data_IF_670696514883
#
_entry.id   IF_670696514883
#
_cell.length_a   1.000
_cell.length_b   1.000
_cell.length_c   1.000
_cell.angle_alpha   90.00
_cell.angle_beta   90.00
_cell.angle_gamma   90.00
#
_symmetry.space_group_name_H-M   'P 1'
#
loop_
_entity.id
_entity.type
_entity.pdbx_description
1 polymer ?
#
# COMPACT_ATOMS: atom_id res chain seq x y z
N UNK A 1 8.32 -49.92 -6.83
CA UNK A 1 7.27 -48.99 -7.05
C UNK A 1 6.38 -48.79 -8.10
N UNK A 2 5.25 -48.77 -8.44
CA UNK A 2 4.22 -48.74 -9.28
C UNK A 2 4.60 -47.35 -9.95
N UNK A 3 4.74 -46.73 -11.41
CA UNK A 3 4.97 -45.66 -11.66
C UNK A 3 3.79 -44.71 -11.48
N UNK A 4 2.41 -45.19 -11.05
CA UNK A 4 1.27 -44.19 -10.72
C UNK A 4 1.24 -43.78 -9.48
N UNK A 5 2.07 -44.67 -8.23
CA UNK A 5 2.39 -44.21 -7.41
C UNK A 5 3.49 -43.18 -6.98
N UNK A 6 4.62 -43.26 -7.83
CA UNK A 6 5.44 -42.48 -8.40
C UNK A 6 4.67 -40.83 -8.57
N UNK A 7 4.14 -40.66 -9.81
CA UNK A 7 2.79 -39.80 -10.04
C UNK A 7 2.53 -39.17 -9.44
N UNK A 8 1.77 -39.57 -8.65
CA UNK A 8 0.90 -39.72 -7.37
C UNK A 8 1.89 -38.26 -6.41
N UNK A 9 3.08 -39.18 -5.90
CA UNK A 9 3.40 -38.82 -5.03
C UNK A 9 4.47 -37.31 -5.51
N UNK A 10 4.78 -37.48 -6.71
CA UNK A 10 5.18 -35.96 -7.39
C UNK A 10 4.00 -34.93 -7.44
N UNK A 11 3.28 -35.35 -7.86
CA UNK A 11 1.88 -34.16 -7.39
C UNK A 11 1.42 -33.91 -6.18
N UNK A 12 1.70 -34.51 -5.22
CA UNK A 12 1.44 -34.49 -3.74
C UNK A 12 2.51 -33.67 -3.35
N UNK A 13 4.02 -33.50 -3.34
CA UNK A 13 5.21 -33.03 -3.46
C UNK A 13 4.74 -31.22 -3.80
N UNK A 14 5.00 -30.94 -4.92
CA UNK A 14 4.36 -30.05 -5.61
C UNK A 14 3.33 -29.55 -5.78
N UNK A 15 2.11 -29.58 -5.09
CA UNK A 15 0.85 -29.30 -4.60
C UNK A 15 1.20 -28.37 -3.24
N UNK A 16 2.42 -29.26 -2.33
CA UNK A 16 2.54 -28.80 -1.03
C UNK A 16 3.42 -27.58 -1.05
N UNK A 17 4.27 -27.77 -2.12
CA UNK A 17 5.33 -26.37 -2.50
C UNK A 17 4.99 -25.67 -2.63
N UNK A 18 3.77 -25.58 -3.90
CA UNK A 18 2.94 -24.22 -3.84
C UNK A 18 2.51 -23.54 -3.25
N UNK A 19 1.66 -24.77 -2.42
CA UNK A 19 0.90 -24.10 -1.05
C UNK A 19 2.02 -23.36 -0.12
N UNK A 20 3.06 -24.04 0.13
CA UNK A 20 4.06 -23.35 1.14
C UNK A 20 4.65 -22.09 0.72
N UNK A 21 4.63 -21.78 -0.61
CA UNK A 21 5.22 -19.81 -1.44
C UNK A 21 3.96 -19.38 -1.27
N UNK A 22 2.84 -19.83 -1.08
CA UNK A 22 1.45 -19.39 -1.44
C UNK A 22 0.72 -18.81 -0.05
N UNK A 23 1.14 -19.49 1.26
CA UNK A 23 1.34 -19.14 2.28
C UNK A 23 2.01 -17.87 2.59
N UNK A 24 3.37 -18.18 2.17
CA UNK A 24 4.33 -17.46 2.78
C UNK A 24 4.30 -16.42 2.46
N UNK A 25 3.71 -16.09 0.68
CA UNK A 25 3.77 -14.44 0.11
C UNK A 25 2.61 -13.90 0.89
N UNK A 26 1.24 -14.67 1.34
CA UNK A 26 0.28 -14.32 1.87
C UNK A 26 0.42 -13.75 3.29
N UNK A 27 1.68 -14.72 4.11
CA UNK A 27 1.52 -14.21 5.45
C UNK A 27 3.00 -12.97 5.19
N UNK A 28 3.63 -12.74 4.02
CA UNK A 28 4.02 -11.90 3.88
C UNK A 28 3.41 -10.48 3.59
N UNK A 29 2.70 -10.64 2.37
CA UNK A 29 1.83 -9.42 2.23
C UNK A 29 1.41 -8.43 3.52
N UNK A 30 0.62 -9.93 4.59
CA UNK A 30 -0.19 -9.45 5.77
C UNK A 30 0.62 -9.20 7.04
N UNK A 31 2.32 -8.64 6.59
CA UNK A 31 2.39 -8.77 7.90
C UNK A 31 2.28 -7.23 8.25
N UNK A 32 2.35 -6.79 9.36
CA UNK A 32 2.04 -5.84 10.41
C UNK A 32 3.55 -5.54 10.73
N UNK A 33 4.03 -3.59 10.90
CA UNK A 33 5.09 -3.33 11.27
C UNK A 33 4.70 -2.52 12.30
N UNK A 34 5.37 -2.37 13.35
CA UNK A 34 5.93 -1.45 14.13
C UNK A 34 5.15 -0.26 13.59
N UNK A 35 4.75 0.66 14.18
CA UNK A 35 4.68 2.35 13.26
C UNK A 35 6.27 3.20 13.46
N UNK A 36 6.29 3.79 12.67
CA UNK A 36 7.85 4.44 12.52
C UNK A 36 7.27 5.63 11.72
N UNK A 37 6.82 6.77 12.57
CA UNK A 37 6.45 8.05 12.33
C UNK A 37 7.98 8.44 11.61
N UNK A 38 8.07 9.26 10.57
CA UNK A 38 8.79 10.54 9.73
C UNK A 38 8.07 11.49 9.58
N UNK A 39 8.86 12.63 9.77
CA UNK A 39 8.40 13.90 9.10
C UNK A 39 9.00 14.61 8.02
N UNK A 40 8.63 14.95 6.89
CA UNK A 40 9.15 15.61 5.61
C UNK A 40 8.63 16.88 5.47
N UNK A 41 9.66 17.70 5.31
CA UNK A 41 9.13 19.58 5.19
C UNK A 41 8.52 20.44 6.22
N UNK A 42 8.22 21.46 6.06
CA UNK A 42 7.42 22.69 7.04
C UNK A 42 6.68 23.27 6.46
N UNK A 43 5.88 22.74 5.04
CA UNK A 43 4.49 23.46 4.35
C UNK A 43 3.50 24.04 5.49
N UNK A 44 2.87 24.80 5.11
CA UNK A 44 1.40 24.91 5.51
C UNK A 44 0.12 24.29 5.69
N UNK A 45 0.54 23.39 4.68
CA UNK A 45 -0.50 21.67 4.40
C UNK A 45 -0.07 20.76 5.00
N UNK A 46 -1.37 20.28 5.64
CA UNK A 46 -0.79 18.60 6.27
C UNK A 46 -0.84 17.64 4.83
N UNK A 47 -0.25 16.59 5.07
CA UNK A 47 -0.34 15.56 4.25
C UNK A 47 0.12 14.30 5.19
N UNK A 48 -0.95 13.10 5.39
CA UNK A 48 -0.61 12.10 5.69
C UNK A 48 -0.43 10.77 4.70
N UNK A 49 0.56 10.58 4.99
CA UNK A 49 1.00 9.26 4.10
C UNK A 49 1.52 8.08 4.64
N UNK A 50 0.54 7.17 4.50
CA UNK A 50 0.31 6.04 4.94
C UNK A 50 0.70 4.64 4.19
N UNK A 51 2.02 3.88 4.16
CA UNK A 51 2.20 3.01 3.26
C UNK A 51 2.82 1.38 3.50
N UNK A 52 2.63 0.36 3.07
CA UNK A 52 2.91 -1.05 3.27
C UNK A 52 4.14 -1.03 3.00
N UNK A 53 5.13 -1.63 3.91
CA UNK A 53 6.37 -1.96 3.02
C UNK A 53 6.25 -3.05 2.17
N UNK A 54 7.02 -3.02 1.01
CA UNK A 54 7.64 -4.22 0.28
C UNK A 54 8.68 -4.55 0.55
N UNK A 55 8.96 -5.98 0.28
CA UNK A 55 9.94 -7.32 0.50
C UNK A 55 11.01 -6.36 0.09
N UNK A 56 11.34 -5.67 -0.70
CA UNK A 56 12.72 -5.56 -1.36
C UNK A 56 12.90 -3.95 -1.48
N UNK A 57 11.94 -3.41 -0.32
CA UNK A 57 11.96 -1.74 0.49
C UNK A 57 11.69 -0.81 -1.35
N UNK A 58 11.11 -1.29 -2.31
CA UNK A 58 11.07 -0.21 -3.59
C UNK A 58 9.78 0.63 -3.14
N UNK A 59 8.71 0.09 -1.82
CA UNK A 59 7.14 0.85 -2.03
C UNK A 59 7.91 2.04 -0.51
N UNK A 60 9.15 1.88 0.35
CA UNK A 60 9.74 2.69 0.94
C UNK A 60 10.35 4.06 0.35
N UNK A 61 11.14 3.58 -0.92
CA UNK A 61 12.18 4.52 -1.52
C UNK A 61 10.72 5.42 -2.44
N UNK A 62 9.64 4.97 -2.93
CA UNK A 62 8.51 5.56 -3.51
C UNK A 62 7.91 6.47 -2.69
N UNK A 63 7.52 5.69 -1.40
CA UNK A 63 7.36 6.85 -0.58
C UNK A 63 7.62 8.41 -0.28
N UNK A 64 8.53 7.63 -0.21
CA UNK A 64 9.85 9.18 0.72
C UNK A 64 10.01 10.28 -0.49
N UNK A 65 10.09 9.34 -2.11
CA UNK A 65 10.11 10.79 -3.35
C UNK A 65 8.78 11.35 -3.21
N UNK A 66 7.79 10.88 -2.53
CA UNK A 66 6.57 11.40 -3.41
C UNK A 66 6.10 12.25 -2.00
N UNK A 67 6.99 11.89 -0.51
CA UNK A 67 7.00 12.65 0.62
C UNK A 67 8.10 13.86 0.02
N UNK A 68 8.97 13.83 -0.51
CA UNK A 68 9.83 14.94 -0.74
C UNK A 68 9.68 15.93 -2.00
N UNK A 69 8.87 15.04 -2.70
CA UNK A 69 8.03 16.09 -3.75
C UNK A 69 6.70 16.98 -3.18
N UNK A 70 6.20 16.06 -2.54
CA UNK A 70 5.18 17.02 -1.41
C UNK A 70 5.78 18.18 -1.09
N UNK A 71 6.69 18.03 0.11
CA UNK A 71 7.42 18.80 0.59
C UNK A 71 7.39 20.18 -0.28
N UNK A 72 8.80 19.58 -0.78
CA UNK A 72 8.73 20.94 -2.10
C UNK A 72 7.65 21.65 -2.48
N UNK A 73 6.25 21.50 -2.48
CA UNK A 73 5.04 21.87 -3.27
C UNK A 73 4.39 22.64 -1.84
N UNK A 74 5.28 22.42 -0.48
CA UNK A 74 4.37 23.26 0.02
C UNK A 74 3.47 22.24 1.45
N UNK A 75 4.21 21.13 1.30
CA UNK A 75 3.58 20.32 2.05
C UNK A 75 4.63 20.13 3.73
N UNK A 76 3.50 19.58 4.89
CA UNK A 76 4.44 18.77 5.88
C UNK A 76 4.05 18.08 5.66
N UNK A 77 4.65 16.71 5.31
CA UNK A 77 4.08 15.04 4.93
C UNK A 77 4.26 14.06 6.23
N UNK A 78 3.22 13.82 6.98
CA UNK A 78 3.83 12.79 8.07
C UNK A 78 3.33 11.51 7.03
N UNK A 79 4.85 10.99 7.47
CA UNK A 79 4.77 9.31 6.73
C UNK A 79 4.82 8.68 7.73
N UNK A 80 4.14 7.52 8.15
CA UNK A 80 4.01 5.88 8.56
C UNK A 80 3.49 4.60 7.71
N UNK A 81 3.84 3.34 8.70
CA UNK A 81 3.18 2.23 8.59
C UNK A 81 1.64 2.09 9.04
N UNK A 82 0.86 1.70 7.96
CA UNK A 82 -0.57 1.47 8.65
C UNK A 82 -0.30 0.22 10.12
N UNK A 83 -1.17 0.87 10.92
CA UNK A 83 -1.31 0.26 12.84
C UNK A 83 -2.51 0.35 13.16
N UNK A 84 -3.10 -0.19 13.61
CA UNK A 84 -4.49 -0.11 14.62
C UNK A 84 -3.74 0.81 15.94
N UNK A 85 -2.66 1.50 16.23
CA UNK A 85 -2.45 1.92 17.33
C UNK A 85 -2.33 3.43 17.08
N UNK A 86 -2.13 3.51 15.39
CA UNK A 86 -2.62 5.12 15.31
C UNK A 86 -3.28 5.75 15.64
N UNK A 87 -3.41 6.98 15.93
CA UNK A 87 -4.79 7.94 16.26
C UNK A 87 -4.20 8.99 16.02
N UNK A 88 -4.60 9.79 14.22
CA UNK A 88 -4.28 10.91 13.69
C UNK A 88 -5.47 11.79 13.72
N UNK A 89 -5.50 12.90 14.13
CA UNK A 89 -6.66 13.74 13.89
C UNK A 89 -6.86 14.37 12.34
N UNK A 90 -7.80 13.71 12.03
CA UNK A 90 -8.05 14.08 10.33
C UNK A 90 -8.29 15.69 10.12
N UNK A 91 -8.47 16.38 10.95
CA UNK A 91 -8.21 17.77 10.49
C UNK A 91 -6.90 18.39 10.59
N UNK A 92 -5.91 17.84 10.85
CA UNK A 92 -4.43 18.46 10.97
C UNK A 92 -3.96 18.30 9.45
N UNK A 93 -4.71 17.35 8.40
CA UNK A 93 -4.46 17.01 6.76
C UNK A 93 -5.59 17.51 6.45
N UNK A 94 -5.08 17.81 5.19
CA UNK A 94 -5.89 18.12 3.68
C UNK A 94 -5.49 16.96 2.73
N UNK A 95 -4.67 16.04 2.67
CA UNK A 95 -4.20 15.17 1.81
C UNK A 95 -4.20 13.69 2.41
N UNK A 96 -4.88 12.96 2.34
CA UNK A 96 -4.38 11.91 2.66
C UNK A 96 -3.85 10.41 1.75
N UNK A 97 -2.78 10.01 2.02
CA UNK A 97 -2.11 8.73 0.86
C UNK A 97 -2.24 7.59 1.30
N UNK A 98 -2.65 6.59 0.77
CA UNK A 98 -2.32 5.33 1.18
C UNK A 98 -2.04 4.52 0.29
N UNK A 99 -0.95 3.91 0.24
CA UNK A 99 -0.23 2.54 -0.48
C UNK A 99 0.49 1.46 -0.09
N UNK A 100 0.54 0.54 -1.25
CA UNK A 100 1.11 -0.29 -0.81
C UNK A 100 1.69 -1.57 -2.54
N UNK A 101 1.63 -2.24 -1.72
CA UNK A 101 2.42 -3.75 -3.21
C UNK A 101 0.93 -4.60 -3.57
N UNK A 102 1.10 -4.64 -4.66
CA UNK A 102 0.00 -6.07 -5.23
C UNK A 102 0.82 -7.23 -4.95
N UNK A 103 0.27 -8.12 -4.18
CA UNK A 103 0.60 -9.41 -3.90
C UNK A 103 -0.73 -10.21 -4.02
N UNK A 104 -0.60 -11.06 -5.02
CA UNK A 104 -2.18 -11.93 -5.38
C UNK A 104 -2.53 -11.47 -6.02
N UNK A 105 -3.07 -9.82 -6.22
CA UNK A 105 -4.00 -9.58 -6.75
C UNK A 105 -4.79 -8.73 -5.66
N UNK A 106 -4.72 -8.53 -4.46
CA UNK A 106 -4.70 -7.81 -3.24
C UNK A 106 -3.56 -6.57 -2.84
N UNK A 107 -4.02 -6.24 -2.19
CA UNK A 107 -3.10 -5.11 -1.25
C UNK A 107 -3.38 -5.88 -0.20
N UNK A 108 -1.83 -5.39 1.11
CA UNK A 108 -2.40 -5.91 2.65
C UNK A 108 -3.22 -5.75 3.87
N UNK A 109 -3.69 -6.72 4.17
CA UNK A 109 -4.34 -6.43 5.21
C UNK A 109 -4.16 -5.57 6.09
N UNK A 110 -3.07 -5.69 6.71
CA UNK A 110 -2.72 -4.01 7.48
C UNK A 110 -3.27 -2.86 7.07
N UNK A 111 -3.06 -2.39 5.48
CA UNK A 111 -3.65 -1.26 4.60
C UNK A 111 -4.80 -1.08 4.54
N UNK A 112 -5.53 -2.07 4.33
CA UNK A 112 -6.96 -1.92 4.33
C UNK A 112 -7.81 -2.10 5.66
N UNK A 113 -7.70 -2.68 6.45
CA UNK A 113 -7.85 -2.72 7.85
C UNK A 113 -7.68 -1.35 8.73
N UNK A 114 -6.72 -0.33 8.48
CA UNK A 114 -6.36 1.27 8.87
C UNK A 114 -6.96 1.68 8.33
N UNK A 115 -7.04 1.66 6.87
CA UNK A 115 -7.97 2.17 6.13
C UNK A 115 -9.68 2.71 6.28
N UNK A 116 -9.91 1.49 6.83
CA UNK A 116 -11.71 1.43 7.25
C UNK A 116 -11.24 1.75 8.46
N UNK A 117 -10.63 1.44 9.57
CA UNK A 117 -10.82 1.69 10.83
C UNK A 117 -10.97 3.81 11.02
N UNK A 118 -10.52 4.21 9.73
CA UNK A 118 -10.66 5.58 9.85
C UNK A 118 -11.60 6.56 9.52
N UNK A 119 -12.09 7.57 10.43
CA UNK A 119 -13.26 8.16 10.16
C UNK A 119 -13.04 9.56 9.61
N UNK A 120 -13.07 9.98 8.63
CA UNK A 120 -12.88 11.20 7.46
C UNK A 120 -13.69 11.83 6.47
N UNK A 121 -14.24 12.99 6.02
CA UNK A 121 -15.01 13.16 4.97
C UNK A 121 -14.31 14.38 4.78
N UNK A 122 -15.27 14.61 3.10
CA UNK A 122 -14.39 15.86 2.53
C UNK A 122 -13.45 16.00 2.09
N UNK A 123 -12.24 14.72 2.56
CA UNK A 123 -10.82 15.11 2.05
C UNK A 123 -10.54 14.42 0.69
N UNK A 124 -9.28 14.94 0.23
CA UNK A 124 -8.03 14.33 -0.84
C UNK A 124 -7.50 13.08 -0.10
N UNK A 125 -7.83 12.07 -1.39
CA UNK A 125 -7.25 10.92 -1.17
C UNK A 125 -6.90 10.28 -2.15
N UNK A 126 -5.89 10.16 -2.28
CA UNK A 126 -4.75 9.55 -3.12
C UNK A 126 -4.30 8.29 -2.70
N UNK A 127 -4.53 7.07 -3.83
CA UNK A 127 -4.27 5.85 -3.37
C UNK A 127 -3.48 5.26 -4.82
N UNK A 128 -2.35 4.79 -4.01
CA UNK A 128 -1.06 3.85 -5.00
C UNK A 128 -0.81 2.61 -4.90
N UNK A 129 -0.86 1.85 -5.92
CA UNK A 129 -0.24 0.74 -5.94
C UNK A 129 0.71 0.36 -6.81
N UNK A 130 1.54 -0.49 -6.22
CA UNK A 130 2.68 -0.55 -6.57
C UNK A 130 2.39 -2.22 -7.45
N UNK A 131 2.69 -2.63 -8.32
CA UNK A 131 2.39 -3.73 -8.84
C UNK A 131 3.26 -3.92 -10.29
N UNK A 132 3.17 -5.03 -11.38
CA UNK A 132 3.64 -5.13 -12.37
C UNK A 132 2.44 -5.73 -13.29
N UNK A 133 1.36 -6.09 -12.51
CA UNK A 133 0.11 -6.49 -13.87
C UNK A 133 -0.58 -5.35 -14.32
N UNK A 134 -0.68 -4.98 -15.66
CA UNK A 134 -1.96 -3.90 -16.37
C UNK A 134 -3.29 -3.92 -15.34
N UNK A 135 -3.65 -4.59 -15.19
CA UNK A 135 -5.17 -4.82 -14.05
C UNK A 135 -4.81 -4.89 -12.88
N UNK A 136 -5.90 -3.99 -12.27
CA UNK A 136 -5.81 -3.42 -11.07
C UNK A 136 -6.88 -3.52 -10.31
N UNK A 137 -7.37 -4.91 -9.78
CA UNK A 137 -8.25 -5.23 -9.54
C UNK A 137 -8.25 -5.01 -7.77
N UNK A 138 -6.97 -4.97 -7.34
CA UNK A 138 -6.51 -4.60 -6.08
C UNK A 138 -6.92 -3.11 -5.62
N UNK A 139 -6.95 -2.52 -6.75
CA UNK A 139 -7.40 -0.62 -6.36
C UNK A 139 -8.64 -0.57 -6.31
N UNK A 140 -9.36 -1.47 -6.53
CA UNK A 140 -11.06 -1.50 -6.59
C UNK A 140 -11.40 -1.79 -5.29
N UNK A 141 -10.71 -3.05 -4.97
CA UNK A 141 -10.74 -3.43 -3.25
C UNK A 141 -10.15 -2.40 -2.47
N UNK A 142 -8.96 -1.31 -2.73
CA UNK A 142 -8.60 -0.21 -1.44
C UNK A 142 -9.63 0.49 -1.59
N UNK A 143 -10.13 1.42 -3.14
CA UNK A 143 -11.08 2.26 -3.11
C UNK A 143 -12.45 2.13 -2.26
N UNK A 144 -12.74 0.26 -2.10
CA UNK A 144 -14.10 0.32 -1.06
C UNK A 144 -14.00 0.58 0.30
N UNK A 145 -12.05 0.73 0.66
CA UNK A 145 -11.88 0.77 1.72
C UNK A 145 -12.08 2.29 2.57
N UNK A 146 -12.33 3.00 1.51
CA UNK A 146 -12.44 4.56 2.04
C UNK A 146 -13.42 4.87 2.67
N UNK A 147 -14.06 5.80 3.31
CA UNK A 147 -14.73 6.46 3.94
C UNK A 147 -15.49 7.20 3.06
N UNK A 148 -17.13 7.08 2.80
CA UNK A 148 -17.67 8.05 1.90
C UNK A 148 -17.81 9.11 2.20
N UNK A 149 -17.82 10.21 0.93
CA UNK A 149 -17.77 11.72 1.15
C UNK A 149 -16.77 12.39 0.85
N UNK A 150 -15.02 11.21 0.11
CA UNK A 150 -13.95 12.23 0.47
C UNK A 150 -13.50 12.13 -1.40
N UNK A 151 -13.13 12.39 -1.93
CA UNK A 151 -12.45 12.95 -3.20
C UNK A 151 -11.11 12.16 -3.53
N UNK A 152 -11.40 10.66 -4.37
CA UNK A 152 -10.41 9.43 -4.37
C UNK A 152 -9.85 9.72 -5.88
N UNK A 153 -8.70 9.89 -6.00
CA UNK A 153 -7.20 9.24 -6.90
C UNK A 153 -6.74 8.36 -7.03
N UNK A 154 -6.72 7.51 -7.92
CA UNK A 154 -6.02 5.97 -7.97
C UNK A 154 -5.44 6.34 -9.00
N UNK A 155 -3.99 5.65 -8.48
CA UNK A 155 -2.80 5.53 -9.31
C UNK A 155 -2.12 3.62 -9.21
N UNK A 156 -2.21 2.83 -10.51
CA UNK A 156 -1.18 1.73 -9.87
C UNK A 156 0.16 2.18 -11.09
N UNK A 157 1.43 1.86 -10.57
CA UNK A 157 2.61 2.05 -11.02
C UNK A 157 3.24 1.05 -10.81
N UNK A 158 4.41 0.68 -11.65
CA UNK A 158 5.46 -0.10 -11.65
C UNK A 158 6.39 0.04 -11.03
N UNK A 159 7.49 -0.90 -10.10
CA UNK A 159 8.42 -0.43 -8.88
C UNK A 159 9.39 0.30 -9.26
N UNK A 160 9.34 0.98 -10.74
CA UNK A 160 10.29 1.98 -11.35
C UNK A 160 9.67 3.50 -11.80
N UNK A 161 8.36 3.49 -11.39
CA UNK A 161 7.85 4.57 -11.86
C UNK A 161 7.15 5.66 -11.04
N UNK A 162 8.11 5.62 -9.93
CA UNK A 162 8.35 6.81 -8.93
C UNK A 162 8.11 8.02 -9.31
N UNK A 163 8.41 8.63 -10.97
CA UNK A 163 8.37 10.16 -10.94
C UNK A 163 6.63 10.19 -11.35
N UNK A 164 6.25 9.10 -12.02
CA UNK A 164 5.14 9.20 -12.47
C UNK A 164 3.72 9.27 -11.27
N UNK A 165 4.25 8.77 -10.17
CA UNK A 165 3.37 8.89 -9.33
C UNK A 165 3.58 10.59 -8.54
N UNK A 166 4.93 11.05 -8.45
CA UNK A 166 4.89 12.18 -8.24
C UNK A 166 4.32 13.17 -8.51
N UNK A 167 4.53 13.02 -10.26
CA UNK A 167 3.93 13.78 -11.02
C UNK A 167 2.17 13.61 -10.85
N UNK A 168 1.58 12.78 -10.54
CA UNK A 168 0.02 12.91 -10.41
C UNK A 168 0.00 13.16 -9.16
N UNK A 169 0.48 13.00 -8.33
CA UNK A 169 0.20 13.86 -6.49
C UNK A 169 0.02 15.12 -6.67
N UNK A 170 0.87 16.01 -7.83
CA UNK A 170 0.66 17.08 -7.93
C UNK A 170 -0.85 18.24 -8.55
N UNK A 171 -1.28 17.04 -9.41
CA UNK A 171 -2.68 17.56 -10.13
C UNK A 171 -2.58 17.24 -11.35
#
# INVERSE_FOLDING_TARGET
>A
MSPWLICLLVLLGGGLLLAGIFYWTARRRDLVRRPVEKRVGYGARGALLIYQPSNRGKNHAIAWALARTLARTGYTVTLNYPSPVLNYDPQDYDLFIFGGSAYMGEVGRPLKDYLSSLHFQGKQVLLFVVGDLERAPELAGLRLCVPEGNRIRSIKIRPSEEKKLCQFALG
#
